data_IF_487481695159
#
_entry.id   IF_487481695159
#
_cell.length_a   1.000
_cell.length_b   1.000
_cell.length_c   1.000
_cell.angle_alpha   90.00
_cell.angle_beta   90.00
_cell.angle_gamma   90.00
#
_symmetry.space_group_name_H-M   'P 1'
#
loop_
_entity.id
_entity.type
_entity.pdbx_description
1 polymer ?
#
# COMPACT_ATOMS: atom_id res chain seq x y z
N UNK A 1 0.91 15.26 14.55
CA UNK A 1 1.27 15.61 13.19
C UNK A 1 1.88 14.22 12.05
N UNK A 2 0.36 13.67 11.87
CA UNK A 2 0.90 12.84 11.18
C UNK A 2 0.24 12.28 9.50
N UNK A 3 -0.48 13.34 9.34
CA UNK A 3 -1.56 13.74 8.30
C UNK A 3 -1.58 12.96 7.34
N UNK A 4 -0.24 12.86 6.94
CA UNK A 4 0.63 12.98 5.31
C UNK A 4 -0.20 11.61 4.52
N UNK A 5 -0.22 10.51 5.03
CA UNK A 5 -0.64 9.58 4.65
C UNK A 5 -2.14 9.84 3.97
N UNK A 6 -2.81 9.96 5.09
CA UNK A 6 -4.12 10.61 4.85
C UNK A 6 -4.78 12.06 3.61
N UNK A 7 -3.88 12.73 3.71
CA UNK A 7 -3.98 13.55 2.66
C UNK A 7 -3.81 13.50 1.44
N UNK A 8 -2.47 12.63 1.53
CA UNK A 8 -2.22 12.16 -0.17
C UNK A 8 -3.41 11.01 -0.74
N UNK A 9 -4.09 10.21 0.31
CA UNK A 9 -5.04 9.00 -0.12
C UNK A 9 -6.23 10.00 -0.19
N UNK A 10 -6.78 10.64 0.24
CA UNK A 10 -7.94 11.98 -0.12
C UNK A 10 -7.72 12.89 -1.40
N UNK A 11 -6.33 13.41 -1.71
CA UNK A 11 -6.29 14.36 -2.56
C UNK A 11 -6.19 13.48 -3.84
N UNK A 12 -5.55 12.30 -3.72
CA UNK A 12 -5.40 11.29 -4.77
C UNK A 12 -6.68 10.90 -5.38
N UNK A 13 -7.80 10.52 -4.40
CA UNK A 13 -9.19 10.02 -4.64
C UNK A 13 -9.97 11.33 -4.97
N UNK A 14 -9.69 12.32 -4.72
CA UNK A 14 -10.28 13.41 -5.30
C UNK A 14 -10.07 13.76 -6.55
N UNK A 15 -9.14 13.56 -6.94
CA UNK A 15 -8.18 13.69 -8.23
C UNK A 15 -9.02 12.74 -8.60
N UNK A 16 -8.89 11.60 -8.57
CA UNK A 16 -9.71 10.38 -9.76
C UNK A 16 -10.99 10.94 -9.74
N UNK A 17 -11.57 11.06 -8.58
CA UNK A 17 -13.14 11.16 -8.81
C UNK A 17 -13.71 12.43 -9.81
N UNK A 18 -12.23 13.41 -10.04
CA UNK A 18 -12.27 14.87 -10.59
C UNK A 18 -12.21 15.03 -11.89
N UNK A 19 -11.81 13.18 -12.13
CA UNK A 19 -10.83 13.49 -13.70
C UNK A 19 -9.31 13.87 -14.05
N UNK A 20 -8.90 13.98 -12.65
CA UNK A 20 -7.31 14.30 -12.99
C UNK A 20 -6.20 13.54 -13.14
N UNK A 21 -5.79 12.46 -14.19
CA UNK A 21 -5.18 11.91 -14.24
C UNK A 21 -3.58 11.48 -13.78
N UNK A 22 -2.88 12.97 -14.38
CA UNK A 22 -1.91 13.10 -14.42
C UNK A 22 -1.58 13.50 -12.36
N UNK A 23 -2.42 14.76 -11.94
CA UNK A 23 -2.79 15.24 -10.36
C UNK A 23 -2.40 13.69 -9.59
N UNK A 24 -3.78 12.95 -9.90
CA UNK A 24 -4.13 11.85 -9.47
C UNK A 24 -2.83 10.81 -9.22
N UNK A 25 -1.96 10.61 -10.31
CA UNK A 25 -1.18 10.33 -10.34
C UNK A 25 0.48 10.38 -9.33
N UNK A 26 0.35 11.76 -9.56
CA UNK A 26 1.57 12.27 -8.70
C UNK A 26 1.33 12.10 -7.29
N UNK A 27 -0.04 12.16 -6.83
CA UNK A 27 -0.60 12.49 -5.44
C UNK A 27 -0.09 10.89 -4.77
N UNK A 28 -0.70 9.97 -5.74
CA UNK A 28 -0.91 8.71 -5.48
C UNK A 28 0.90 7.85 -5.38
N UNK A 29 1.67 8.38 -6.00
CA UNK A 29 3.02 8.44 -5.92
C UNK A 29 4.13 8.71 -4.79
N UNK A 30 3.87 10.50 -4.52
CA UNK A 30 4.53 11.05 -3.62
C UNK A 30 3.70 10.34 -2.08
N UNK A 31 2.49 10.27 -2.14
CA UNK A 31 1.96 9.35 -1.19
C UNK A 31 2.41 7.75 -0.58
N UNK A 32 2.60 6.86 -2.10
CA UNK A 32 3.20 5.36 -1.38
C UNK A 32 4.38 5.76 -1.32
N UNK A 33 5.48 6.93 -1.27
CA UNK A 33 7.01 7.37 -1.44
C UNK A 33 6.85 7.80 0.11
N UNK A 34 5.61 8.19 0.54
CA UNK A 34 5.30 8.53 2.46
C UNK A 34 5.05 7.95 3.03
N UNK A 35 4.23 6.85 2.56
CA UNK A 35 3.83 5.87 3.05
C UNK A 35 3.25 4.74 2.18
N UNK A 36 3.22 3.27 2.72
CA UNK A 36 2.59 2.67 1.44
C UNK A 36 1.04 2.46 0.84
N UNK A 37 0.33 2.94 2.22
CA UNK A 37 -0.85 3.20 2.17
C UNK A 37 -1.97 3.87 0.49
N UNK A 38 -1.13 4.35 -0.15
CA UNK A 38 -1.85 5.68 -0.80
C UNK A 38 -1.64 4.54 -2.24
N UNK A 39 -0.52 3.77 -2.62
CA UNK A 39 -1.30 2.83 -3.47
C UNK A 39 -2.19 2.28 -3.63
N UNK A 40 -3.05 1.95 -2.93
CA UNK A 40 -4.33 1.21 -3.03
C UNK A 40 -5.09 2.12 -3.92
N UNK A 41 -4.88 3.34 -4.14
CA UNK A 41 -5.27 4.12 -5.42
C UNK A 41 -5.35 3.54 -6.53
N UNK A 42 -4.06 2.91 -7.03
CA UNK A 42 -3.63 2.41 -8.49
C UNK A 42 -4.77 1.76 -9.16
N UNK A 43 -5.34 0.69 -8.68
CA UNK A 43 -6.58 -0.11 -8.70
C UNK A 43 -7.97 0.75 -8.84
N UNK A 44 -8.31 1.80 -7.79
CA UNK A 44 -9.10 2.44 -7.99
C UNK A 44 -9.08 3.80 -9.24
N UNK A 45 -7.76 3.94 -9.46
CA UNK A 45 -7.79 5.33 -10.53
C UNK A 45 -7.79 4.34 -11.88
N UNK A 46 -7.41 2.56 -11.90
CA UNK A 46 -7.64 2.21 -13.38
C UNK A 46 -8.45 1.66 -13.66
N UNK A 47 -9.73 1.62 -12.61
CA UNK A 47 -11.03 1.23 -12.72
C UNK A 47 -11.77 2.74 -13.38
N UNK A 48 -11.45 3.64 -12.48
CA UNK A 48 -12.12 4.87 -12.91
C UNK A 48 -11.88 5.43 -14.28
N UNK A 49 -10.48 5.53 -14.42
CA UNK A 49 -10.20 6.11 -16.05
C UNK A 49 -10.55 5.32 -16.78
N UNK A 50 -11.05 4.13 -16.61
CA UNK A 50 -11.23 3.23 -17.61
C UNK A 50 -10.58 2.39 -17.83
N UNK A 51 -10.23 0.99 -17.58
CA UNK A 51 -8.89 -0.17 -18.12
C UNK A 51 -8.77 -0.13 -19.36
N UNK A 52 -7.57 0.20 -19.88
CA UNK A 52 -7.01 0.30 -21.23
C UNK A 52 -7.29 1.15 -22.16
N UNK A 53 -7.58 2.17 -21.53
CA UNK A 53 -8.00 3.59 -21.83
C UNK A 53 -6.69 4.52 -22.00
N UNK A 54 -6.44 5.51 -22.76
CA UNK A 54 -4.98 6.49 -22.31
C UNK A 54 -5.22 7.21 -21.08
N UNK A 55 -6.32 7.52 -20.20
CA UNK A 55 -6.17 7.94 -19.25
C UNK A 55 -5.60 7.29 -18.14
N UNK A 56 -5.99 5.60 -18.24
CA UNK A 56 -5.67 5.24 -16.98
C UNK A 56 -4.16 4.74 -17.23
N UNK A 57 -3.60 4.37 -18.22
CA UNK A 57 -2.04 4.80 -18.32
C UNK A 57 -1.47 5.83 -18.30
N UNK A 58 -2.11 7.11 -18.72
CA UNK A 58 -1.31 8.19 -17.62
C UNK A 58 -1.04 8.31 -16.50
N UNK A 59 -2.54 7.67 -15.54
CA UNK A 59 -2.10 7.72 -14.54
C UNK A 59 -1.65 6.84 -13.98
N UNK A 60 -1.34 5.49 -14.40
CA UNK A 60 -0.38 4.49 -13.92
C UNK A 60 0.94 5.08 -14.24
N UNK A 61 1.17 5.30 -14.93
CA UNK A 61 2.61 5.89 -15.74
C UNK A 61 2.84 7.11 -14.93
N UNK A 62 1.76 7.80 -14.79
CA UNK A 62 2.43 8.84 -13.63
C UNK A 62 2.88 8.68 -12.61
N UNK A 63 2.18 7.98 -11.69
CA UNK A 63 2.18 7.03 -10.69
C UNK A 63 3.47 6.39 -10.36
N UNK A 64 4.06 5.51 -11.36
CA UNK A 64 5.78 5.19 -11.70
C UNK A 64 6.55 5.41 -11.66
N UNK A 65 6.30 6.58 -12.85
CA UNK A 65 7.48 7.61 -12.47
C UNK A 65 8.08 8.52 -11.68
N UNK A 66 6.73 9.20 -10.55
CA UNK A 66 6.75 10.06 -9.23
C UNK A 66 7.00 8.92 -8.47
N UNK A 67 7.12 7.83 -8.48
CA UNK A 67 7.61 6.40 -7.61
C UNK A 67 9.34 6.55 -8.05
N UNK A 68 9.63 6.43 -8.93
CA UNK A 68 10.96 6.04 -9.58
C UNK A 68 11.85 7.21 -9.36
N UNK A 69 11.66 8.70 -9.92
CA UNK A 69 11.98 10.02 -9.60
C UNK A 69 12.15 9.90 -8.30
N UNK A 70 11.82 9.75 -7.52
CA UNK A 70 11.72 9.66 -5.91
C UNK A 70 13.08 8.33 -5.58
N UNK A 71 12.48 7.65 -5.90
CA UNK A 71 13.58 6.00 -5.77
C UNK A 71 14.90 5.90 -6.06
N UNK A 72 15.08 6.71 -7.26
CA UNK A 72 16.48 6.27 -8.28
C UNK A 72 17.44 7.21 -7.37
N UNK A 73 17.63 8.08 -6.73
CA UNK A 73 18.58 8.96 -6.11
C UNK A 73 18.77 7.70 -4.77
N UNK A 74 17.97 7.22 -4.07
CA UNK A 74 18.33 6.55 -3.01
C UNK A 74 18.92 5.47 -3.42
N UNK A 75 18.53 4.35 -4.63
CA UNK A 75 18.56 3.30 -5.11
C UNK A 75 20.24 3.12 -5.57
N UNK A 76 20.71 4.55 -6.43
CA UNK A 76 21.90 4.93 -6.84
C UNK A 76 23.09 5.68 -5.95
N UNK A 77 22.64 5.67 -4.36
CA UNK A 77 23.73 6.32 -3.33
C UNK A 77 23.33 5.06 -2.42
N UNK A 78 22.89 4.27 -1.94
CA UNK A 78 22.61 3.36 -0.82
C UNK A 78 21.25 2.47 -1.22
N UNK A 79 21.72 1.78 -2.39
CA UNK A 79 20.45 0.78 -2.45
C UNK A 79 19.96 -0.25 -1.37
N UNK A 80 21.09 -0.27 -0.96
CA UNK A 80 21.09 -1.93 0.37
C UNK A 80 20.13 -0.96 1.46
N UNK A 81 20.25 -0.08 2.32
CA UNK A 81 19.68 0.96 2.64
C UNK A 81 18.21 1.30 2.11
N UNK A 82 18.08 1.27 1.41
CA UNK A 82 16.66 1.79 0.81
C UNK A 82 15.65 0.29 0.81
N UNK A 83 16.31 -0.70 -0.06
CA UNK A 83 15.62 -1.88 0.04
C UNK A 83 15.25 -2.45 1.72
N UNK A 84 16.35 -2.05 2.58
CA UNK A 84 16.42 -2.25 4.20
C UNK A 84 14.51 -1.51 4.71
N UNK A 85 14.86 -0.53 4.04
CA UNK A 85 13.43 0.09 4.77
C UNK A 85 11.99 -1.08 4.32
N UNK A 86 12.10 -1.01 3.26
CA UNK A 86 10.73 -1.69 2.67
C UNK A 86 11.13 -3.50 3.47
N UNK A 87 12.03 -3.95 3.20
CA UNK A 87 12.10 -5.41 4.45
C UNK A 87 11.43 -5.29 5.39
N UNK A 88 12.28 -3.73 6.70
CA UNK A 88 11.07 -3.86 7.71
C UNK A 88 9.97 -3.51 7.85
N UNK A 89 9.28 -3.01 6.81
CA UNK A 89 8.07 -3.36 6.78
C UNK A 89 7.36 -4.46 6.32
N UNK A 90 7.51 -5.48 5.29
CA UNK A 90 7.05 -6.30 5.18
C UNK A 90 7.60 -7.34 6.13
N UNK A 91 8.59 -7.40 6.62
CA UNK A 91 9.41 -9.06 7.30
C UNK A 91 8.56 -8.82 9.03
N UNK A 92 8.22 -7.54 9.24
CA UNK A 92 7.70 -7.02 11.04
C UNK A 92 6.63 -8.00 11.37
N UNK A 93 6.50 -9.30 12.11
CA UNK A 93 5.68 -10.22 12.55
C UNK A 93 4.50 -8.95 12.84
N UNK A 94 3.50 -9.99 12.85
CA UNK A 94 1.86 -9.52 13.66
C UNK A 94 2.40 -9.07 15.13
N UNK A 95 1.63 -7.77 15.26
CA UNK A 95 1.83 -7.64 16.62
C UNK A 95 0.81 -6.32 16.96
N UNK A 96 -0.06 -6.61 18.60
CA UNK A 96 -1.43 -6.13 18.83
C UNK A 96 -2.53 -6.22 17.48
N UNK A 97 -2.58 -7.12 17.37
CA UNK A 97 -3.68 -7.29 16.40
C UNK A 97 -4.08 -8.77 16.92
N UNK A 98 -5.81 -9.29 15.84
CA UNK A 98 -6.16 -10.37 16.50
C UNK A 98 -5.06 -11.34 15.43
N UNK A 99 -4.40 -11.33 14.80
CA UNK A 99 -3.32 -12.35 13.87
C UNK A 99 -2.36 -12.47 15.30
N UNK A 100 -1.75 -11.47 15.97
CA UNK A 100 -0.81 -11.64 17.01
C UNK A 100 -1.33 -12.74 18.06
N UNK A 101 -2.55 -12.50 18.65
CA UNK A 101 -3.19 -13.12 19.48
C UNK A 101 -3.77 -14.99 19.22
N UNK A 102 -3.73 -14.84 17.72
CA UNK A 102 -4.01 -15.95 17.13
C UNK A 102 -2.88 -16.78 17.17
N UNK A 103 -1.60 -16.20 16.99
CA UNK A 103 -0.30 -16.65 17.05
C UNK A 103 0.67 -16.65 17.92
N UNK A 104 0.03 -16.64 19.01
CA UNK A 104 0.39 -16.52 20.78
C UNK A 104 1.21 -15.28 20.65
N UNK A 105 1.34 -14.54 20.30
CA UNK A 105 1.74 -13.36 20.52
C UNK A 105 1.66 -12.44 20.67
N UNK A 106 2.10 -11.73 22.59
CA UNK A 106 1.33 -10.98 23.35
C UNK A 106 2.64 -9.57 23.79
N UNK A 107 3.31 -9.65 22.72
CA UNK A 107 4.36 -8.62 23.10
C UNK A 107 4.06 -7.34 21.88
N UNK A 108 5.15 -6.53 22.33
CA UNK A 108 4.95 -5.31 21.30
C UNK A 108 5.49 -4.97 20.31
N UNK A 109 6.52 -6.13 19.48
CA UNK A 109 7.41 -5.82 18.56
C UNK A 109 8.62 -5.41 19.08
N UNK A 110 9.79 -5.96 18.34
CA UNK A 110 10.89 -5.41 18.54
C UNK A 110 11.52 -4.56 17.36
N UNK A 111 12.07 -3.60 17.41
CA UNK A 111 12.38 -2.69 17.00
C UNK A 111 14.15 -2.40 17.11
N UNK A 112 14.91 -2.66 15.99
CA UNK A 112 16.30 -2.30 15.79
C UNK A 112 16.90 -0.75 16.87
N UNK A 113 17.23 -0.89 17.89
CA UNK A 113 18.17 0.05 18.78
C UNK A 113 18.87 0.40 17.67
N UNK A 114 18.79 2.56 18.33
CA UNK A 114 19.20 3.62 17.50
C UNK A 114 20.53 3.39 16.73
N UNK A 115 21.61 2.70 17.18
CA UNK A 115 22.89 2.79 16.99
C UNK A 115 22.88 1.53 15.49
N UNK A 116 22.19 0.76 15.18
CA UNK A 116 22.03 -0.20 14.36
C UNK A 116 21.16 0.09 13.44
N UNK A 117 19.89 1.21 13.30
CA UNK A 117 19.24 1.47 12.23
C UNK A 117 19.94 2.14 11.00
N UNK A 118 21.07 2.33 10.90
CA UNK A 118 21.85 2.59 9.70
C UNK A 118 22.91 1.82 9.07
N UNK A 119 22.36 -0.02 9.59
CA UNK A 119 22.95 -1.20 9.05
C UNK A 119 21.70 -1.83 8.47
N UNK A 120 21.86 -2.58 7.55
CA UNK A 120 20.88 -2.83 6.63
C UNK A 120 20.46 -4.44 7.21
N UNK A 121 21.25 -4.99 7.95
CA UNK A 121 21.65 -6.21 7.81
C UNK A 121 20.18 -6.61 9.69
N UNK A 122 20.04 -5.44 9.90
CA UNK A 122 18.94 -5.37 10.94
C UNK A 122 17.98 -5.32 10.65
N UNK A 123 17.07 -5.09 9.25
CA UNK A 123 16.07 -4.71 8.96
C UNK A 123 14.85 -5.60 9.22
N UNK A 124 15.26 -7.41 8.46
CA UNK A 124 14.65 -7.80 9.18
C UNK A 124 14.98 -8.67 10.46
N UNK A 125 14.90 -7.83 11.62
CA UNK A 125 15.00 -8.23 13.04
C UNK A 125 13.52 -8.68 13.20
N UNK A 126 13.43 -9.75 13.82
CA UNK A 126 11.98 -10.34 13.80
C UNK A 126 12.24 -11.37 15.41
N UNK A 127 11.67 -10.68 16.80
CA UNK A 127 11.67 -11.64 18.22
C UNK A 127 10.81 -13.05 17.98
N UNK A 128 10.08 -13.07 16.95
CA UNK A 128 8.80 -14.14 16.33
C UNK A 128 8.41 -14.90 15.31
N UNK A 129 8.47 -15.89 15.16
CA UNK A 129 8.67 -16.65 14.05
C UNK A 129 7.02 -17.09 13.87
N UNK A 130 6.23 -16.61 12.87
CA UNK A 130 4.48 -16.56 12.89
C UNK A 130 4.66 -18.13 12.67
N UNK A 131 3.40 -19.45 13.20
CA UNK A 131 3.17 -20.28 12.83
C UNK A 131 1.67 -20.39 11.72
N UNK A 132 1.31 -19.03 11.68
CA UNK A 132 0.16 -19.01 11.18
C UNK A 132 0.19 -19.46 9.25
N UNK A 133 -0.74 -19.80 8.58
CA UNK A 133 -0.37 -19.94 7.36
C UNK A 133 -0.86 -18.71 6.66
N UNK A 134 0.22 -17.82 6.52
CA UNK A 134 0.13 -16.65 6.13
C UNK A 134 -0.29 -16.54 4.61
N UNK A 135 0.45 -17.77 3.61
CA UNK A 135 0.39 -17.72 2.54
C UNK A 135 -1.12 -17.99 2.00
N UNK A 136 -2.08 -18.88 2.61
CA UNK A 136 -3.38 -19.03 2.40
C UNK A 136 -4.08 -17.85 3.23
N UNK A 137 -4.12 -17.46 4.02
CA UNK A 137 -4.69 -16.06 4.66
C UNK A 137 -4.65 -15.00 3.87
N UNK A 138 -3.28 -14.71 2.96
CA UNK A 138 -3.64 -13.90 2.30
C UNK A 138 -4.37 -13.91 0.77
N UNK A 139 -4.51 -15.15 0.21
CA UNK A 139 -4.79 -16.05 -0.87
C UNK A 139 -6.47 -15.73 -0.55
N UNK A 140 -6.89 -16.02 0.78
CA UNK A 140 -8.02 -16.09 0.89
C UNK A 140 -8.52 -14.42 0.67
N UNK A 141 -8.17 -13.43 1.52
CA UNK A 141 -8.30 -12.18 1.60
C UNK A 141 -8.02 -11.35 0.01
N UNK A 142 -7.40 -11.85 -0.86
CA UNK A 142 -6.80 -11.76 -2.08
C UNK A 142 -7.77 -11.96 -3.09
N UNK A 143 -8.34 -13.22 -2.57
CA UNK A 143 -9.79 -13.84 -3.72
C UNK A 143 -11.00 -12.93 -2.78
N UNK A 144 -11.23 -12.57 -2.14
CA UNK A 144 -12.21 -11.58 -1.64
C UNK A 144 -12.24 -10.32 -1.85
N UNK A 145 -11.42 -9.59 -2.12
CA UNK A 145 -10.85 -8.67 -2.53
C UNK A 145 -11.29 -8.63 -4.17
N UNK A 146 -10.43 -9.34 -5.15
CA UNK A 146 -10.91 -9.91 -6.57
C UNK A 146 -12.16 -9.89 -7.07
N UNK A 147 -12.74 -10.85 -5.96
CA UNK A 147 -14.27 -10.81 -6.08
C UNK A 147 -15.45 -9.35 -6.05
N UNK A 148 -14.85 -8.83 -5.10
CA UNK A 148 -15.31 -7.32 -4.78
C UNK A 148 -15.14 -6.23 -5.63
N UNK A 149 -13.72 -6.35 -6.27
CA UNK A 149 -13.29 -5.32 -7.25
C UNK A 149 -13.67 -5.52 -8.51
N UNK A 150 -13.91 -7.02 -8.96
CA UNK A 150 -14.56 -7.42 -10.79
C UNK A 150 -16.44 -7.13 -10.41
N UNK A 151 -16.52 -7.17 -9.15
CA UNK A 151 -18.28 -6.88 -9.56
C UNK A 151 -18.25 -5.60 -10.03
N UNK A 152 -19.70 -5.15 -10.58
CA UNK A 152 -19.93 -4.22 -10.82
C UNK A 152 -21.30 -3.36 -9.51
N UNK A 153 -20.39 -2.69 -8.88
CA UNK A 153 -21.39 -1.87 -8.03
C UNK A 153 -22.28 -0.79 -8.42
N UNK A 154 -23.29 -1.19 -8.46
CA UNK A 154 -24.21 -0.09 -8.98
C UNK A 154 -24.82 0.92 -7.92
N UNK A 155 -23.97 2.20 -8.09
CA UNK A 155 -23.54 3.20 -7.37
C UNK A 155 -24.69 4.49 -7.04
N UNK A 156 -25.55 4.11 -8.24
CA UNK A 156 -26.47 5.27 -9.01
C UNK A 156 -27.82 4.66 -8.07
N UNK A 157 -27.89 3.70 -7.57
CA UNK A 157 -29.19 2.95 -6.54
C UNK A 157 -29.02 3.70 -5.06
N UNK A 158 -29.48 4.91 -4.84
CA UNK A 158 -29.39 5.18 -3.52
C UNK A 158 -29.86 4.75 -2.51
N UNK A 159 -31.06 3.40 -3.14
CA UNK A 159 -31.63 2.68 -1.55
C UNK A 159 -31.24 1.40 -1.57
N UNK A 160 -30.04 0.91 -2.53
CA UNK A 160 -28.94 -0.65 -1.91
C UNK A 160 -28.14 0.01 -0.83
N UNK A 161 -28.59 -0.42 0.57
CA UNK A 161 -27.37 -0.78 1.24
C UNK A 161 -26.51 -1.79 0.94
N UNK A 162 -26.43 -2.48 0.18
CA UNK A 162 -25.53 -3.52 -0.26
C UNK A 162 -25.43 -3.62 -1.80
N UNK A 163 -24.65 -3.13 -2.80
CA UNK A 163 -24.29 -3.13 -3.60
C UNK A 163 -23.35 -4.00 -4.71
N UNK A 164 -24.30 -5.32 -4.32
CA UNK A 164 -23.16 -6.50 -5.03
C UNK A 164 -24.95 -7.53 -5.93
N UNK A 165 -24.24 -7.27 -7.29
CA UNK A 165 -24.79 -8.28 -7.98
C UNK A 165 -24.20 -9.31 -8.43
#
# INVERSE_FOLDING_TARGET
>A
MTDFPLFFLLLGLYLIMTGRPVWAGLATGIGFMTKLMPILLVPVGWQVFQPLKRRSWIYVGITLVTILAIAVPFLLIRADLFVASFVNMVTRPSWETVWALLDGYFTGGVVAPLEQRFDPTTASLADHSSNLPWLLITAVFALVYLVIYTRRIQWQDSKRILAFT
#
